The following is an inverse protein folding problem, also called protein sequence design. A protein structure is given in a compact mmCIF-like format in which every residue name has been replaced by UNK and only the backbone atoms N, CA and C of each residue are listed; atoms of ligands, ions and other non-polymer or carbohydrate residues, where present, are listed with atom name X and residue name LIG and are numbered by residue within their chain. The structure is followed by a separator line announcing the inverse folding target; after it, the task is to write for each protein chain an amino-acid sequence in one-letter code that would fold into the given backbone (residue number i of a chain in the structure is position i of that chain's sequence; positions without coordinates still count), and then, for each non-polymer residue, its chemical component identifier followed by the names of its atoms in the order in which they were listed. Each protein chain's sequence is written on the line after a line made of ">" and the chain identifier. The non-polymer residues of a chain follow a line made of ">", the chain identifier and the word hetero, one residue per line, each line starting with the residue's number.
data_IF_840764150006
#
_entry.id   IF_840764150006
#
_cell.length_a   1.000
_cell.length_b   1.000
_cell.length_c   1.000
_cell.angle_alpha   90.00
_cell.angle_beta   90.00
_cell.angle_gamma   90.00
#
_symmetry.space_group_name_H-M   'P 1'
#
loop_
_entity.id
_entity.type
_entity.pdbx_description
1 polymer ?
#
# COMPACT_ATOMS: atom_id res chain seq x y z
N UNK A 1 -3.48 -10.07 19.67
CA UNK A 1 -3.64 -8.57 18.70
C UNK A 1 -2.87 -8.46 20.27
N UNK A 2 -3.33 -7.99 20.94
CA UNK A 2 -2.69 -6.86 22.61
C UNK A 2 -1.21 -7.11 22.56
N UNK A 3 -0.99 -8.79 22.51
CA UNK A 3 0.39 -9.11 22.42
C UNK A 3 1.54 -8.36 21.52
N UNK A 4 1.31 -8.73 20.54
CA UNK A 4 1.80 -7.79 19.41
C UNK A 4 2.20 -6.44 19.38
N UNK A 5 1.43 -5.85 20.35
CA UNK A 5 1.63 -4.01 20.43
C UNK A 5 2.29 -3.79 20.77
N UNK A 6 3.92 -2.38 20.70
CA UNK A 6 4.56 -1.80 21.10
C UNK A 6 3.78 -1.48 22.72
N UNK A 7 4.39 -1.50 23.88
CA UNK A 7 3.75 -0.96 25.05
C UNK A 7 2.94 -0.05 25.03
N UNK A 8 3.45 1.08 24.51
CA UNK A 8 2.76 2.52 24.60
C UNK A 8 1.34 2.29 23.95
N UNK A 9 1.48 1.32 22.35
CA UNK A 9 0.01 1.58 21.97
C UNK A 9 -0.61 0.58 22.44
N UNK A 10 -0.20 -0.12 23.12
CA UNK A 10 -0.92 -1.31 24.18
C UNK A 10 -2.12 -0.67 24.78
N UNK A 11 -1.49 0.50 25.79
CA UNK A 11 -2.00 0.89 26.83
C UNK A 11 -3.17 1.72 26.46
N UNK A 12 -3.02 2.38 25.00
CA UNK A 12 -3.99 3.07 24.39
C UNK A 12 -5.61 2.49 23.97
N UNK A 13 -5.06 1.38 23.82
CA UNK A 13 -5.98 0.59 23.22
C UNK A 13 -6.63 -0.72 24.48
N UNK A 14 -6.42 -0.85 25.75
CA UNK A 14 -6.21 -1.59 25.94
C UNK A 14 -7.84 -1.73 26.96
N UNK A 15 -8.31 -0.88 26.94
CA UNK A 15 -9.85 -0.81 27.20
C UNK A 15 -11.10 -1.20 26.27
N UNK A 16 -10.35 -1.40 24.86
CA UNK A 16 -11.13 -1.83 23.84
C UNK A 16 -11.45 -3.71 24.24
N UNK A 17 -13.00 -3.97 24.49
CA UNK A 17 -14.01 -5.32 24.69
C UNK A 17 -14.11 -5.99 23.42
N UNK A 18 -13.70 -5.48 22.06
CA UNK A 18 -13.74 -5.97 20.87
C UNK A 18 -12.14 -6.13 20.09
N UNK A 19 -11.61 -7.16 19.31
CA UNK A 19 -10.83 -6.55 18.57
C UNK A 19 -10.71 -6.02 17.30
N UNK A 20 -12.31 -5.54 17.13
CA UNK A 20 -12.93 -4.95 15.91
C UNK A 20 -12.33 -3.06 16.13
N UNK A 21 -12.82 -3.33 17.88
CA UNK A 21 -12.76 -1.67 18.17
C UNK A 21 -11.37 -1.10 18.16
N UNK A 22 -10.13 -2.42 18.26
CA UNK A 22 -8.74 -2.04 18.60
C UNK A 22 -8.31 -1.76 17.38
N UNK A 23 -8.64 -2.59 15.86
CA UNK A 23 -8.46 -2.25 15.12
C UNK A 23 -8.90 -1.02 14.49
N UNK A 24 -9.77 -0.53 14.60
CA UNK A 24 -10.63 0.99 14.05
C UNK A 24 -9.93 1.69 15.36
N UNK A 25 -9.74 1.92 16.29
CA UNK A 25 -8.79 3.03 16.93
C UNK A 25 -7.08 2.71 15.94
N UNK A 26 -6.85 2.04 16.40
CA UNK A 26 -5.05 1.64 15.42
C UNK A 26 -5.29 2.73 13.76
N UNK A 27 -6.46 2.42 13.21
CA UNK A 27 -6.91 2.78 11.75
C UNK A 27 -7.03 4.34 11.43
N UNK A 28 -7.81 4.86 13.05
CA UNK A 28 -8.21 6.37 12.69
C UNK A 28 -7.01 7.27 13.36
N UNK A 29 -6.49 6.29 14.29
CA UNK A 29 -5.33 6.88 14.90
C UNK A 29 -3.33 7.09 14.03
N UNK A 30 -3.44 5.80 13.27
CA UNK A 30 -2.43 5.70 12.13
C UNK A 30 -2.46 5.42 10.81
N UNK A 31 -3.69 5.23 10.22
CA UNK A 31 -3.99 4.96 8.88
C UNK A 31 -4.02 6.34 7.89
N UNK A 32 -4.04 7.57 8.62
CA UNK A 32 -4.23 8.74 8.33
C UNK A 32 -2.15 8.46 7.54
N UNK A 33 -1.41 8.27 8.42
CA UNK A 33 -0.10 8.10 8.13
C UNK A 33 0.17 7.28 7.00
N UNK A 34 -0.60 6.37 6.98
CA UNK A 34 -1.04 5.34 5.84
C UNK A 34 -1.05 5.88 4.47
N UNK A 35 -2.14 6.95 4.96
CA UNK A 35 -2.83 7.56 3.22
C UNK A 35 -1.97 8.50 3.06
N UNK A 36 -1.11 9.37 3.63
CA UNK A 36 -0.14 10.32 3.72
C UNK A 36 0.96 9.70 3.13
N UNK A 37 1.67 8.35 3.03
CA UNK A 37 2.38 7.35 2.79
C UNK A 37 1.93 6.58 1.08
N UNK A 38 0.48 6.42 1.31
CA UNK A 38 0.37 6.52 -0.43
C UNK A 38 0.02 7.62 -0.98
N UNK A 39 -0.18 8.77 -0.73
CA UNK A 39 -0.19 9.83 -1.19
C UNK A 39 0.72 10.17 -2.14
N UNK A 40 2.08 9.83 -0.85
CA UNK A 40 3.07 10.05 -1.25
C UNK A 40 3.78 9.22 -2.70
N UNK A 41 3.83 7.56 -1.88
CA UNK A 41 3.99 7.01 -3.24
C UNK A 41 3.54 7.04 -4.83
N UNK A 42 1.40 7.16 -4.82
CA UNK A 42 1.46 7.81 -5.77
C UNK A 42 1.88 8.81 -6.69
N UNK A 43 1.97 9.74 -5.81
CA UNK A 43 3.07 11.07 -6.67
C UNK A 43 4.41 10.74 -6.92
N UNK A 44 5.20 10.23 -6.18
CA UNK A 44 6.11 9.53 -6.76
C UNK A 44 6.40 8.73 -8.13
N UNK A 45 5.16 7.57 -8.10
CA UNK A 45 4.78 7.16 -8.99
C UNK A 45 4.83 8.14 -10.33
N UNK A 46 3.52 9.27 -10.53
CA UNK A 46 3.31 9.58 -11.33
C UNK A 46 4.21 10.63 -11.86
N UNK A 47 5.76 11.00 -11.08
CA UNK A 47 6.83 11.90 -11.41
C UNK A 47 7.90 11.38 -11.37
N UNK A 48 7.90 10.03 -11.48
CA UNK A 48 9.27 9.18 -12.19
C UNK A 48 9.74 9.77 -13.15
N UNK A 49 10.73 9.85 -13.57
CA UNK A 49 11.46 9.95 -15.33
C UNK A 49 12.58 9.49 -15.29
N UNK A 50 13.00 8.56 -16.04
CA UNK A 50 14.41 9.02 -16.31
C UNK A 50 15.80 9.68 -15.98
N UNK A 51 15.65 11.03 -16.14
CA UNK A 51 16.63 11.93 -16.02
C UNK A 51 17.53 11.70 -16.69
N UNK A 52 19.05 11.77 -16.25
CA UNK A 52 20.16 11.75 -16.66
C UNK A 52 20.79 10.43 -16.12
N UNK A 53 19.64 9.55 -15.27
CA UNK A 53 19.66 7.69 -15.01
C UNK A 53 20.02 6.82 -16.03
N UNK A 54 21.12 5.98 -16.70
CA UNK A 54 21.16 4.84 -17.28
C UNK A 54 19.99 3.67 -16.98
N UNK A 55 19.54 3.25 -17.71
CA UNK A 55 18.33 2.48 -17.74
C UNK A 55 17.64 1.11 -16.21
N UNK A 56 19.14 0.95 -16.19
CA UNK A 56 19.20 0.03 -15.14
C UNK A 56 18.88 0.78 -13.76
N UNK A 57 19.60 2.10 -13.71
CA UNK A 57 19.09 2.51 -12.09
C UNK A 57 17.56 3.18 -12.18
N UNK A 58 16.90 3.78 -13.46
CA UNK A 58 15.95 3.92 -13.67
C UNK A 58 14.64 3.02 -13.69
N UNK A 59 14.82 1.65 -14.00
CA UNK A 59 14.13 1.03 -13.74
C UNK A 59 14.26 0.29 -11.92
N UNK A 60 15.38 0.43 -11.36
CA UNK A 60 15.74 -0.08 -10.12
C UNK A 60 14.62 0.82 -9.15
N UNK A 61 14.91 2.64 -9.51
CA UNK A 61 14.17 3.62 -8.71
C UNK A 61 12.62 3.51 -8.98
N UNK A 62 12.42 3.04 -10.09
CA UNK A 62 10.79 2.28 -10.52
C UNK A 62 10.80 1.23 -10.12
N UNK A 63 10.83 0.42 -9.84
CA UNK A 63 10.45 -0.92 -9.15
C UNK A 63 10.44 -0.37 -7.74
N UNK A 64 11.28 -0.07 -7.21
CA UNK A 64 11.30 0.28 -5.59
C UNK A 64 10.07 1.64 -5.46
N UNK A 65 9.83 2.72 -5.94
CA UNK A 65 8.54 3.06 -5.67
C UNK A 65 7.43 2.47 -6.01
N UNK A 66 7.34 1.32 -6.89
CA UNK A 66 6.11 0.47 -7.25
C UNK A 66 5.42 -0.39 -6.11
N UNK A 67 6.94 -0.87 -5.60
CA UNK A 67 6.68 -1.86 -4.61
C UNK A 67 6.23 -1.60 -3.15
N UNK A 68 6.97 0.00 -2.94
CA UNK A 68 6.32 0.68 -1.56
C UNK A 68 4.83 1.21 -1.70
N UNK A 69 4.27 1.48 -2.98
CA UNK A 69 3.00 2.04 -3.55
C UNK A 69 1.90 0.76 -3.39
N UNK A 70 2.33 -0.36 -3.86
CA UNK A 70 2.04 -1.49 -3.85
C UNK A 70 1.73 -2.26 -2.18
N UNK A 71 3.06 -2.21 -1.48
CA UNK A 71 2.92 -2.42 0.21
C UNK A 71 2.36 -1.58 0.82
N UNK A 72 1.75 -0.02 0.62
CA UNK A 72 0.69 0.66 1.65
C UNK A 72 -0.81 0.49 1.33
N UNK A 73 -0.85 -0.73 0.13
CA UNK A 73 -2.18 -0.87 -0.42
C UNK A 73 -2.62 0.36 -1.26
N UNK A 74 -1.95 0.68 -2.25
CA UNK A 74 -2.16 1.42 -3.37
C UNK A 74 -3.38 0.90 -4.42
N UNK A 75 -3.24 -0.43 -4.65
CA UNK A 75 -4.32 -1.07 -5.38
C UNK A 75 -5.82 -1.40 -4.43
N UNK A 76 -6.83 -1.25 -4.56
CA UNK A 76 -8.02 -1.77 -3.95
C UNK A 76 -7.85 -3.66 -4.48
N UNK A 77 -8.26 -4.49 -3.04
CA UNK A 77 -8.45 -6.11 -3.14
C UNK A 77 -9.90 -5.92 -2.90
N UNK A 78 -10.08 -6.95 -4.08
CA UNK A 78 -11.63 -7.89 -3.02
C UNK A 78 -11.22 -8.62 -2.07
N UNK A 79 -11.76 -8.83 -0.96
CA UNK A 79 -12.07 -9.97 -0.38
C UNK A 79 -12.90 -10.90 -0.29
N UNK A 80 -13.82 -10.43 -1.26
CA UNK A 80 -14.73 -11.43 -1.61
C UNK A 80 -14.28 -13.23 -1.68
N UNK A 81 -14.47 -14.18 -0.99
CA UNK A 81 -14.13 -15.53 -1.08
C UNK A 81 -14.69 -16.35 -2.01
N UNK A 82 -15.40 -15.80 -2.87
CA UNK A 82 -16.42 -16.71 -3.71
C UNK A 82 -16.65 -15.27 -5.13
N UNK A 83 -15.85 -14.93 -5.44
CA UNK A 83 -15.45 -14.19 -6.42
C UNK A 83 -14.86 -14.97 -7.79
N UNK A 84 -16.33 -15.25 -8.52
CA UNK A 84 -16.07 -15.53 -10.58
C UNK A 84 -14.86 -14.87 -11.04
N UNK A 85 -15.28 -13.86 -10.87
CA UNK A 85 -14.77 -12.81 -11.72
C UNK A 85 -13.49 -12.58 -11.97
N UNK A 86 -12.31 -13.19 -11.38
CA UNK A 86 -11.13 -12.70 -10.77
C UNK A 86 -10.62 -11.61 -10.84
N UNK A 87 -11.00 -10.62 -10.35
CA UNK A 87 -11.02 -9.31 -10.43
C UNK A 87 -9.58 -8.86 -9.58
N UNK A 88 -8.90 -9.25 -8.86
CA UNK A 88 -7.82 -9.33 -7.93
C UNK A 88 -6.82 -9.98 -9.07
N UNK A 89 -7.01 -10.56 -9.96
CA UNK A 89 -5.57 -10.85 -11.26
C UNK A 89 -6.14 -10.39 -12.12
N UNK A 90 -7.31 -9.55 -12.55
CA UNK A 90 -7.34 -8.18 -13.64
C UNK A 90 -6.88 -7.42 -13.38
N UNK A 91 -7.00 -6.89 -11.90
CA UNK A 91 -6.42 -5.74 -11.66
C UNK A 91 -4.47 -5.97 -11.21
N UNK A 92 -4.58 -7.28 -11.28
CA UNK A 92 -2.88 -6.85 -10.96
C UNK A 92 -2.26 -7.05 -12.22
N UNK A 93 -2.62 -7.70 -13.47
CA UNK A 93 -2.25 -7.12 -15.26
C UNK A 93 -2.78 -5.84 -15.66
N UNK A 94 -3.46 -5.17 -14.98
CA UNK A 94 -3.52 -3.97 -15.62
C UNK A 94 -2.39 -3.05 -14.45
N UNK A 95 -2.00 -3.54 -13.61
CA UNK A 95 -1.18 -2.88 -12.67
C UNK A 95 0.10 -3.09 -13.27
N UNK A 96 0.22 -4.25 -13.97
CA UNK A 96 1.61 -4.44 -14.73
C UNK A 96 1.76 -3.63 -16.17
N UNK A 97 0.71 -4.09 -16.28
CA UNK A 97 0.23 -2.88 -17.89
C UNK A 97 0.87 -1.79 -17.91
N UNK A 98 0.15 -0.74 -17.03
CA UNK A 98 0.59 0.52 -16.79
C UNK A 98 2.33 0.77 -15.76
N UNK A 99 2.81 -0.29 -15.32
CA UNK A 99 4.34 -0.25 -15.32
C UNK A 99 4.91 -0.08 -16.37
N UNK A 100 4.83 -0.77 -17.68
CA UNK A 100 5.36 -1.23 -18.67
C UNK A 100 5.30 0.68 -19.70
N UNK A 101 3.69 0.81 -20.01
CA UNK A 101 3.74 2.41 -20.21
C UNK A 101 4.33 3.28 -19.49
N UNK A 102 4.35 3.37 -18.19
CA UNK A 102 5.38 4.33 -17.59
C UNK A 102 6.91 4.18 -17.84
N UNK A 103 6.79 3.04 -18.01
CA UNK A 103 8.45 2.66 -19.14
C UNK A 103 9.26 3.67 -19.92
N UNK A 104 8.03 2.92 -20.80
CA UNK A 104 8.13 3.36 -22.46
C UNK A 104 8.35 4.93 -22.34
#
# INVERSE_FOLDING_TARGET
>A
LLNSLHKNIRDSVLFCDKACDVWTELEERYGQSNKARLFQAQREVSCITQGELDIASYFNKAKKVWDEFTAVGGLPRCDCSKCECEVNAKLDRYAQEQKIIQFL
#
